data_IF_910296243586
#
_entry.id   IF_910296243586
#
_cell.length_a   1.000
_cell.length_b   1.000
_cell.length_c   1.000
_cell.angle_alpha   90.00
_cell.angle_beta   90.00
_cell.angle_gamma   90.00
#
_symmetry.space_group_name_H-M   'P 1'
#
loop_
_entity.id
_entity.type
_entity.pdbx_description
1 polymer ?
#
# COMPACT_ATOMS: atom_id res chain seq x y z
N UNK A 1 8.38 -1.49 7.93
CA UNK A 1 8.08 -1.42 9.47
C UNK A 1 7.19 -1.01 8.86
N UNK A 2 6.54 0.41 8.40
CA UNK A 2 5.05 0.91 8.91
C UNK A 2 3.88 0.23 8.36
N UNK A 3 4.23 -0.34 7.41
CA UNK A 3 2.81 -1.39 7.15
C UNK A 3 2.34 -2.26 7.95
N UNK A 4 3.83 -3.28 8.32
CA UNK A 4 3.55 -4.04 9.93
C UNK A 4 2.86 -3.15 10.96
N UNK A 5 3.13 -1.67 11.11
CA UNK A 5 2.08 -1.39 11.98
C UNK A 5 0.93 -0.89 11.70
N UNK A 6 0.59 -0.54 10.32
CA UNK A 6 -0.71 -0.17 10.09
C UNK A 6 -1.71 -1.46 10.42
N UNK A 7 -1.22 -3.03 9.87
CA UNK A 7 -1.68 -4.40 9.85
C UNK A 7 -2.05 -4.27 11.43
N UNK A 8 -1.45 -3.98 12.42
CA UNK A 8 -2.38 -4.39 13.93
C UNK A 8 -3.36 -3.63 13.88
N UNK A 9 -3.87 -2.26 13.01
CA UNK A 9 -4.56 -1.54 12.97
C UNK A 9 -6.09 -2.23 12.38
N UNK A 10 -5.42 -2.51 11.07
CA UNK A 10 -6.25 -2.86 9.97
C UNK A 10 -6.09 -3.79 9.18
N UNK A 11 -6.61 -4.91 8.36
CA UNK A 11 -6.17 -5.54 7.21
C UNK A 11 -5.19 -5.35 6.46
N UNK A 12 -4.40 -4.95 6.32
CA UNK A 12 -3.65 -4.20 4.98
C UNK A 12 -2.66 -5.44 4.73
N UNK A 13 -2.90 -5.00 3.41
CA UNK A 13 -1.53 -5.95 2.67
C UNK A 13 -0.74 -5.23 1.71
N UNK A 14 0.79 -5.29 1.56
CA UNK A 14 1.25 -4.52 0.77
C UNK A 14 1.44 -5.27 -1.24
N UNK A 15 1.53 -4.88 -1.90
CA UNK A 15 1.77 -5.06 -3.26
C UNK A 15 3.04 -4.02 -3.56
N UNK A 16 3.90 -5.16 -4.32
CA UNK A 16 5.21 -4.49 -4.92
C UNK A 16 4.78 -4.87 -6.70
N UNK A 17 4.65 -3.63 -7.11
CA UNK A 17 4.44 -3.87 -8.70
C UNK A 17 6.10 -4.14 -9.30
N UNK A 18 7.15 -4.76 -9.04
CA UNK A 18 8.14 -5.28 -8.92
C UNK A 18 8.66 -5.52 -10.63
N UNK A 19 9.74 -5.29 -10.99
CA UNK A 19 10.46 -5.92 -12.20
C UNK A 19 11.73 -6.04 -12.25
N UNK A 20 12.44 -6.75 -13.36
CA UNK A 20 13.70 -6.94 -13.60
C UNK A 20 14.22 -8.22 -12.26
N UNK A 21 13.37 -8.98 -11.37
CA UNK A 21 13.39 -9.87 -10.33
C UNK A 21 14.31 -11.61 -10.88
N UNK A 22 14.71 -11.54 -11.98
CA UNK A 22 15.03 -12.65 -12.54
C UNK A 22 16.76 -12.51 -11.56
N UNK A 23 17.31 -12.09 -11.65
CA UNK A 23 18.83 -12.03 -10.70
C UNK A 23 18.47 -12.43 -9.51
N UNK A 24 19.53 -12.72 -9.08
CA UNK A 24 20.14 -13.18 -7.41
C UNK A 24 19.32 -12.24 -6.38
N UNK A 25 20.10 -11.01 -6.92
CA UNK A 25 20.28 -10.05 -6.22
C UNK A 25 18.68 -9.78 -6.12
N UNK A 26 17.97 -9.73 -6.68
CA UNK A 26 16.31 -9.15 -6.83
C UNK A 26 16.03 -10.26 -5.46
N UNK A 27 15.86 -11.76 -6.19
CA UNK A 27 15.46 -12.43 -5.17
C UNK A 27 16.17 -12.69 -3.90
N UNK A 28 17.28 -12.06 -3.57
CA UNK A 28 17.96 -12.12 -2.55
C UNK A 28 17.37 -10.97 -0.89
N UNK A 29 17.10 -9.62 -1.96
CA UNK A 29 16.46 -8.74 -1.66
C UNK A 29 14.78 -8.58 -0.99
N UNK A 30 14.31 -9.59 -2.28
CA UNK A 30 12.78 -10.01 -1.67
C UNK A 30 12.97 -11.13 -0.37
N UNK A 31 13.46 -11.74 -0.16
CA UNK A 31 13.92 -12.83 0.79
C UNK A 31 13.94 -12.24 2.39
N UNK A 32 15.00 -11.26 1.58
CA UNK A 32 15.41 -10.35 3.11
C UNK A 32 14.31 -9.35 3.37
N UNK A 33 13.26 -8.74 2.50
CA UNK A 33 12.19 -8.17 2.96
C UNK A 33 10.97 -9.06 3.73
N UNK A 34 10.76 -10.22 3.04
CA UNK A 34 10.12 -11.50 4.01
C UNK A 34 10.12 -11.84 5.51
N UNK A 35 11.58 -11.84 5.49
CA UNK A 35 12.24 -12.20 6.93
C UNK A 35 11.76 -11.15 7.38
N UNK A 36 12.04 -10.00 7.24
CA UNK A 36 12.00 -8.60 7.65
C UNK A 36 10.64 -8.24 8.32
N UNK A 37 9.66 -8.45 7.28
CA UNK A 37 7.85 -8.65 7.23
C UNK A 37 7.48 -9.47 8.32
N UNK A 38 8.09 -11.27 8.40
CA UNK A 38 7.41 -12.15 9.66
C UNK A 38 8.34 -11.07 10.71
N UNK A 39 9.54 -11.25 10.68
CA UNK A 39 10.06 -10.20 12.20
C UNK A 39 9.10 -9.05 12.75
N UNK A 40 8.68 -8.60 11.52
CA UNK A 40 8.17 -7.58 12.20
C UNK A 40 6.18 -7.71 12.07
N UNK A 41 5.82 -8.93 11.99
CA UNK A 41 4.62 -9.05 12.58
C UNK A 41 3.75 -9.28 11.78
N UNK A 42 3.91 -8.80 10.18
CA UNK A 42 3.59 -8.82 8.75
C UNK A 42 3.41 -10.27 7.88
N UNK A 43 1.91 -10.76 8.20
CA UNK A 43 1.54 -12.41 7.25
C UNK A 43 2.70 -12.13 6.19
N UNK A 44 3.36 -12.94 5.51
CA UNK A 44 3.82 -13.00 4.25
C UNK A 44 3.15 -13.63 3.23
N UNK A 45 1.80 -13.44 2.95
CA UNK A 45 0.95 -13.66 2.23
C UNK A 45 0.25 -12.18 2.02
N UNK A 46 0.61 -11.40 2.60
CA UNK A 46 0.59 -10.04 2.72
C UNK A 46 1.49 -9.19 2.02
N UNK A 47 2.45 -9.34 1.67
CA UNK A 47 3.34 -9.23 1.18
C UNK A 47 3.56 -9.65 0.01
N UNK A 48 2.96 -9.44 -1.39
CA UNK A 48 2.51 -9.51 -2.43
C UNK A 48 3.94 -8.93 -3.51
N UNK A 49 4.87 -9.79 -4.40
CA UNK A 49 5.93 -9.30 -4.99
C UNK A 49 4.78 -9.77 -6.74
N UNK A 50 4.42 -9.06 -7.63
CA UNK A 50 3.96 -9.38 -8.78
C UNK A 50 4.91 -9.96 -9.58
N UNK A 51 6.33 -10.22 -9.62
CA UNK A 51 7.52 -10.91 -9.89
C UNK A 51 6.84 -12.56 -9.59
N UNK A 52 6.38 -12.51 -8.73
CA UNK A 52 6.74 -13.74 -7.82
C UNK A 52 5.20 -14.66 -8.46
N UNK A 53 4.01 -14.29 -8.78
CA UNK A 53 2.91 -14.56 -9.18
C UNK A 53 2.85 -15.32 -10.93
N UNK A 54 3.92 -15.27 -11.00
CA UNK A 54 3.88 -15.89 -12.49
C UNK A 54 5.03 -15.76 -13.31
N UNK A 55 6.33 -16.39 -14.03
CA UNK A 55 7.06 -16.22 -14.47
C UNK A 55 7.20 -15.60 -15.45
N UNK A 56 6.26 -15.63 -16.50
CA UNK A 56 6.16 -14.20 -17.57
C UNK A 56 6.25 -13.29 -16.80
N UNK A 57 5.82 -12.47 -15.19
CA UNK A 57 5.53 -11.27 -14.54
C UNK A 57 7.74 -11.11 -13.81
N UNK A 58 8.53 -11.65 -14.38
CA UNK A 58 10.00 -11.59 -13.78
C UNK A 58 10.24 -10.16 -14.38
N UNK A 59 10.27 -10.15 -14.86
CA UNK A 59 10.25 -8.46 -16.10
C UNK A 59 9.38 -7.50 -15.85
N UNK A 60 8.92 -7.86 -14.97
CA UNK A 60 7.61 -6.95 -14.91
C UNK A 60 6.41 -6.98 -15.16
N UNK A 61 5.34 -6.54 -14.83
CA UNK A 61 3.79 -6.48 -15.17
C UNK A 61 2.96 -5.29 -16.48
N UNK A 62 2.61 -5.74 -17.06
CA UNK A 62 2.59 -4.77 -18.02
C UNK A 62 1.69 -3.36 -17.63
N UNK A 63 1.65 -2.41 -18.17
CA UNK A 63 1.56 -0.90 -17.63
C UNK A 63 0.06 -1.20 -17.04
N UNK A 64 -0.89 -1.74 -18.11
CA UNK A 64 -2.25 -1.56 -17.63
C UNK A 64 -2.25 -2.35 -16.53
N UNK A 65 -1.25 -3.42 -15.83
CA UNK A 65 -1.73 -4.08 -15.11
C UNK A 65 -1.64 -3.09 -13.33
N UNK A 66 -0.24 -2.40 -13.78
CA UNK A 66 0.14 -1.45 -12.69
C UNK A 66 -1.09 -0.43 -12.68
N UNK A 67 -1.30 0.45 -13.40
CA UNK A 67 -2.68 1.18 -13.06
C UNK A 67 -3.76 0.60 -13.02
N UNK A 68 -4.45 -0.45 -13.38
CA UNK A 68 -5.48 -1.23 -12.51
C UNK A 68 -5.03 -1.37 -11.16
N UNK A 69 -4.30 -1.51 -10.79
CA UNK A 69 -3.23 -2.13 -9.35
C UNK A 69 -3.64 -0.42 -8.62
N UNK A 70 -3.41 0.50 -9.00
CA UNK A 70 -3.38 1.61 -8.17
C UNK A 70 -4.94 2.39 -7.95
N UNK A 71 -5.61 1.79 -9.41
CA UNK A 71 -7.23 1.93 -9.47
C UNK A 71 -8.21 1.22 -8.07
N UNK A 72 -7.68 0.13 -8.10
CA UNK A 72 -7.61 -0.65 -6.75
C UNK A 72 -7.41 -0.44 -5.08
N UNK A 73 -5.98 -0.02 -5.38
CA UNK A 73 -5.30 0.38 -4.60
C UNK A 73 -5.88 1.36 -3.60
N UNK A 74 -5.46 1.29 -1.88
CA UNK A 74 -5.88 2.37 -1.06
C UNK A 74 -5.18 3.55 -0.87
N UNK A 75 -3.95 2.95 -0.87
CA UNK A 75 -2.71 3.88 -0.48
C UNK A 75 -1.68 3.50 -1.07
N UNK A 76 -0.98 4.83 -1.44
CA UNK A 76 0.19 4.82 -2.06
C UNK A 76 1.59 5.56 -1.61
N UNK A 77 2.47 4.28 -1.07
CA UNK A 77 3.53 4.95 -0.30
C UNK A 77 4.81 4.86 -0.89
N UNK A 78 5.28 5.59 -0.99
CA UNK A 78 7.00 6.60 -1.06
C UNK A 78 7.75 6.37 0.00
N UNK A 79 8.26 5.31 0.17
CA UNK A 79 9.49 5.57 1.42
C UNK A 79 10.63 5.55 0.74
N UNK A 80 10.88 6.75 -0.54
CA UNK A 80 12.02 6.61 -0.78
C UNK A 80 13.39 7.73 -0.41
N UNK A 81 14.53 7.61 -0.08
CA UNK A 81 15.73 8.05 0.63
C UNK A 81 15.82 8.97 -0.49
N UNK A 82 16.15 8.83 -1.54
CA UNK A 82 16.30 9.24 -2.64
C UNK A 82 15.46 10.12 -4.03
N UNK A 83 14.61 11.13 -4.38
CA UNK A 83 14.08 11.00 -5.34
C UNK A 83 14.54 12.44 -6.11
N UNK A 84 14.23 12.83 -7.30
CA UNK A 84 14.20 13.87 -8.36
C UNK A 84 13.12 14.10 -8.71
N UNK A 85 12.05 13.08 -9.28
CA UNK A 85 10.74 13.15 -9.91
C UNK A 85 10.18 11.68 -9.69
N UNK A 86 8.60 11.84 -9.04
CA UNK A 86 7.98 10.78 -8.88
C UNK A 86 6.97 10.60 -10.03
N UNK A 87 7.37 10.02 -10.61
CA UNK A 87 6.00 9.38 -11.78
C UNK A 87 5.22 8.58 -11.26
N UNK A 88 5.52 8.23 -10.71
CA UNK A 88 4.86 6.86 -9.65
C UNK A 88 3.92 7.18 -8.70
N UNK A 89 4.32 8.41 -7.78
CA UNK A 89 3.49 9.08 -7.00
C UNK A 89 2.01 9.82 -7.95
N UNK A 90 2.65 10.78 -9.44
CA UNK A 90 1.48 11.32 -9.94
C UNK A 90 0.42 10.38 -10.65
N UNK A 91 1.18 8.96 -11.11
CA UNK A 91 0.50 8.26 -11.64
C UNK A 91 -0.74 7.57 -10.38
N UNK A 92 -0.33 7.38 -9.25
CA UNK A 92 -0.95 7.17 -8.16
C UNK A 92 -2.09 8.40 -8.05
N UNK A 93 -1.34 9.33 -7.45
CA UNK A 93 -2.57 10.68 -7.19
C UNK A 93 -3.59 10.34 -8.11
N UNK A 94 -3.20 10.60 -9.65
CA UNK A 94 -4.52 10.44 -11.14
C UNK A 94 -4.84 9.33 -10.97
N UNK A 95 -4.81 7.92 -9.90
CA UNK A 95 -5.89 7.00 -9.41
C UNK A 95 -6.59 7.43 -8.10
N UNK A 96 -6.32 8.21 -7.84
CA UNK A 96 -7.18 8.64 -6.40
C UNK A 96 -6.56 8.06 -5.12
N UNK A 97 -5.61 7.16 -4.95
CA UNK A 97 -4.50 6.94 -4.13
C UNK A 97 -4.40 7.49 -2.77
N UNK A 98 -4.41 7.16 -1.75
CA UNK A 98 -4.40 8.21 -0.55
C UNK A 98 -2.74 7.96 -0.67
N UNK A 99 -2.01 9.20 -0.76
CA UNK A 99 -0.43 9.51 -0.55
C UNK A 99 0.10 9.60 0.83
N UNK A 100 1.13 8.25 1.18
CA UNK A 100 1.68 8.58 1.89
C UNK A 100 3.59 8.99 1.27
N UNK A 101 3.92 10.19 1.63
CA UNK A 101 5.14 9.86 1.55
C UNK A 101 6.26 10.05 2.32
N UNK A 102 7.81 10.35 1.62
CA UNK A 102 8.50 10.53 2.42
C UNK A 102 8.78 11.88 2.89
N UNK A 103 8.62 12.60 4.46
CA UNK A 103 8.77 13.25 4.86
C UNK A 103 9.90 14.00 4.56
N UNK A 104 11.06 13.39 5.29
CA UNK A 104 12.61 13.96 4.77
C UNK A 104 13.10 14.05 3.57
N UNK A 105 12.18 14.03 2.30
CA UNK A 105 12.74 14.59 1.02
C UNK A 105 11.69 15.96 0.44
N UNK A 106 12.37 16.74 0.21
CA UNK A 106 11.94 18.24 -0.03
C UNK A 106 10.91 17.89 -0.89
N UNK A 107 11.51 17.49 -2.12
CA UNK A 107 10.89 17.09 -3.30
C UNK A 107 9.14 16.63 -3.45
N UNK A 108 8.68 15.79 -2.62
CA UNK A 108 7.67 15.42 -1.76
C UNK A 108 6.90 16.71 -2.08
N UNK A 109 7.09 17.11 -0.98
CA UNK A 109 6.55 18.78 -0.38
C UNK A 109 5.99 19.26 -1.31
N UNK A 110 7.22 19.93 -2.49
CA UNK A 110 6.84 20.70 -3.81
C UNK A 110 6.32 19.49 -4.54
N UNK A 111 6.07 18.58 -4.86
CA UNK A 111 5.13 17.77 -5.79
C UNK A 111 3.76 17.75 -4.97
N UNK A 112 3.62 17.71 -3.74
CA UNK A 112 1.99 16.97 -3.59
C UNK A 112 1.48 18.37 -2.83
N UNK A 113 2.47 18.97 -1.74
CA UNK A 113 1.84 20.19 -0.91
C UNK A 113 1.04 19.42 0.26
N UNK A 114 0.05 19.63 0.70
CA UNK A 114 -0.67 19.48 1.59
C UNK A 114 -1.82 18.28 1.36
N UNK A 115 -1.57 17.79 0.17
CA UNK A 115 -2.38 16.74 -0.07
C UNK A 115 -1.74 15.51 -0.04
N UNK A 116 -1.29 15.14 0.84
CA UNK A 116 -0.42 14.07 0.91
C UNK A 116 -0.13 13.90 2.39
N UNK A 117 -0.24 12.49 2.93
CA UNK A 117 0.11 12.38 4.40
C UNK A 117 1.93 12.04 4.27
N UNK A 118 2.57 12.73 5.49
CA UNK A 118 3.92 12.75 5.62
C UNK A 118 4.53 12.03 6.72
N UNK A 119 5.28 11.08 6.03
CA UNK A 119 5.72 10.29 7.30
C UNK A 119 7.65 10.17 7.20
N UNK A 120 8.23 10.80 7.90
CA UNK A 120 9.72 10.52 8.27
C UNK A 120 10.56 8.97 8.38
N UNK A 121 11.20 8.63 7.01
CA UNK A 121 11.58 7.64 6.39
C UNK A 121 13.54 7.99 6.53
N UNK A 122 13.86 8.92 7.25
CA UNK A 122 14.73 9.58 6.83
C UNK A 122 15.32 9.81 4.80
N UNK A 123 16.44 10.08 4.93
CA UNK A 123 16.86 10.49 3.49
C UNK A 123 18.47 10.70 3.44
N UNK A 124 18.49 10.23 1.80
CA UNK A 124 20.06 10.54 1.60
C UNK A 124 20.26 11.62 0.61
N UNK A 125 20.52 12.55 0.52
CA UNK A 125 20.95 13.36 -0.40
C UNK A 125 21.90 14.42 -0.70
N UNK A 126 22.48 15.31 -1.87
CA UNK A 126 23.84 15.96 -1.64
C UNK A 126 24.80 15.33 -0.66
N UNK A 127 24.57 14.41 -0.64
CA UNK A 127 26.16 13.79 -0.04
C UNK A 127 25.59 13.41 1.55
N UNK A 128 24.82 14.48 1.53
CA UNK A 128 24.05 14.28 3.32
C UNK A 128 23.25 13.39 3.49
N UNK A 129 23.54 12.47 5.21
CA UNK A 129 22.19 11.47 5.28
C UNK A 129 21.91 12.08 6.45
N UNK A 130 20.44 12.35 6.09
CA UNK A 130 19.59 12.26 7.36
C UNK A 130 19.25 11.32 7.79
N UNK A 131 19.56 10.82 9.21
CA UNK A 131 19.22 9.89 9.97
C UNK A 131 18.16 10.24 11.47
N UNK A 132 16.77 9.60 11.21
CA UNK A 132 15.65 9.94 12.45
C UNK A 132 16.03 9.16 13.87
N UNK A 133 16.20 9.73 14.60
CA UNK A 133 16.29 9.72 15.98
C UNK A 133 14.91 9.91 16.28
N UNK A 134 14.14 8.38 16.06
CA UNK A 134 12.49 8.27 16.53
C UNK A 134 12.52 8.65 18.08
N UNK A 135 11.52 9.23 18.68
CA UNK A 135 10.88 9.07 20.15
C UNK A 135 9.68 8.59 20.11
N UNK A 136 9.51 7.78 20.97
CA UNK A 136 10.49 7.71 22.26
C UNK A 136 11.09 6.24 21.38
N UNK A 137 10.47 5.58 20.70
CA UNK A 137 11.38 4.95 19.07
C UNK A 137 10.99 4.56 18.32
N UNK A 138 11.31 3.69 17.34
CA UNK A 138 10.62 3.96 16.01
C UNK A 138 9.59 2.87 15.83
N UNK A 139 9.37 2.22 16.63
CA UNK A 139 8.12 1.39 16.53
C UNK A 139 6.72 1.69 16.88
N UNK A 140 6.83 3.01 18.18
CA UNK A 140 5.87 3.59 18.65
C UNK A 140 5.55 4.84 17.56
N UNK A 141 6.78 5.31 16.93
CA UNK A 141 6.56 6.29 16.30
C UNK A 141 5.56 6.19 14.84
N UNK A 142 6.12 4.70 14.53
CA UNK A 142 5.66 4.42 12.98
C UNK A 142 4.15 3.78 13.74
N UNK A 143 3.56 3.51 14.60
CA UNK A 143 2.68 3.03 15.08
C UNK A 143 1.60 4.34 15.46
N UNK A 144 2.03 5.13 15.89
CA UNK A 144 1.26 6.72 16.09
C UNK A 144 0.90 7.26 14.43
N UNK A 145 1.89 7.42 13.63
CA UNK A 145 1.54 7.67 12.33
C UNK A 145 1.03 6.52 11.63
N UNK A 146 0.83 5.26 11.76
CA UNK A 146 -0.29 4.70 11.31
C UNK A 146 -1.74 4.80 11.87
N UNK A 147 -2.08 5.26 13.37
CA UNK A 147 -3.17 5.50 13.55
C UNK A 147 -3.65 6.54 12.96
N UNK A 148 -3.09 7.95 12.66
CA UNK A 148 -3.61 9.13 12.16
C UNK A 148 -3.43 8.88 10.88
N UNK A 149 -2.97 8.09 10.36
CA UNK A 149 -3.19 7.61 8.69
C UNK A 149 -4.70 7.18 8.75
N UNK A 150 -4.77 6.29 9.19
CA UNK A 150 -5.93 5.42 9.45
C UNK A 150 -7.58 5.81 9.72
N UNK A 151 -7.26 7.63 10.58
CA UNK A 151 -8.40 7.92 11.22
C UNK A 151 -8.65 8.55 9.65
N UNK A 152 -7.55 9.44 9.47
CA UNK A 152 -7.65 10.72 7.97
C UNK A 152 -8.03 9.66 7.01
N UNK A 153 -8.13 8.55 6.99
CA UNK A 153 -8.32 7.58 5.66
C UNK A 153 -9.92 7.34 5.94
N UNK A 154 -10.24 6.84 7.11
CA UNK A 154 -11.60 6.71 7.74
C UNK A 154 -12.84 7.77 7.24
N UNK A 155 -11.91 9.26 7.55
CA UNK A 155 -13.19 10.50 7.89
C UNK A 155 -13.07 10.48 6.24
N UNK A 156 -11.88 10.06 5.18
CA UNK A 156 -12.41 10.52 3.24
C UNK A 156 -13.30 9.77 2.77
N UNK A 157 -14.81 10.51 3.25
CA UNK A 157 -16.13 9.90 2.48
C UNK A 157 -15.79 9.05 0.85
N UNK A 158 -15.12 9.83 -0.46
CA UNK A 158 -14.83 9.54 -1.23
C UNK A 158 -14.22 8.42 -1.48
N UNK A 159 -12.91 8.19 -0.47
CA UNK A 159 -12.52 7.06 -0.44
C UNK A 159 -13.54 5.28 0.32
N UNK A 160 -13.47 5.51 1.20
CA UNK A 160 -14.66 4.91 1.55
C UNK A 160 -15.75 4.26 0.82
N UNK A 161 -16.42 5.32 0.28
CA UNK A 161 -17.60 5.02 -1.34
C UNK A 161 -16.81 4.11 -2.20
N UNK A 162 -15.39 4.60 -2.62
CA UNK A 162 -14.63 3.68 -3.80
C UNK A 162 -14.11 1.98 -2.69
N UNK A 163 -13.60 2.08 -1.81
CA UNK A 163 -13.85 0.66 -1.26
C UNK A 163 -15.17 0.09 -1.04
N UNK A 164 -16.53 0.64 -0.93
CA UNK A 164 -17.32 -0.27 -0.53
C UNK A 164 -17.98 -0.59 -2.20
N UNK A 165 -17.62 0.07 -3.21
CA UNK A 165 -18.38 -0.19 -4.81
C UNK A 165 -17.10 -1.64 -4.95
N UNK A 166 -15.87 -1.72 -4.78
CA UNK A 166 -15.12 -2.69 -5.01
C UNK A 166 -15.10 -3.70 -4.07
N UNK A 167 -15.84 -3.97 -2.92
CA UNK A 167 -16.33 -5.22 -2.17
C UNK A 167 -17.04 -5.75 -2.03
N UNK A 168 -18.60 -4.97 -2.32
CA UNK A 168 -19.80 -5.12 -2.10
C UNK A 168 -20.76 -5.02 -3.32
N UNK A 169 -20.19 -4.04 -4.62
CA UNK A 169 -20.95 -4.46 -5.90
C UNK A 169 -20.34 -4.99 -6.82
N UNK A 170 -19.44 -6.25 -6.14
CA UNK A 170 -18.88 -7.28 -7.10
C UNK A 170 -20.14 -8.57 -7.63
N UNK A 171 -20.04 -9.10 -8.32
CA UNK A 171 -21.35 -10.42 -8.94
C UNK A 171 -21.63 -10.97 -7.58
N UNK A 172 -20.30 -11.61 -6.98
CA UNK A 172 -20.40 -12.69 -6.15
C UNK A 172 -21.24 -12.37 -4.58
N UNK A 173 -20.78 -10.89 -4.36
CA UNK A 173 -21.51 -10.11 -2.95
C UNK A 173 -22.66 -9.76 -3.45
N UNK A 174 -22.99 -9.29 -4.25
CA UNK A 174 -24.55 -8.79 -4.74
C UNK A 174 -25.25 -10.10 -5.30
N UNK A 175 -24.51 -11.58 -5.60
CA UNK A 175 -25.63 -12.59 -5.62
C UNK A 175 -26.05 -13.16 -4.13
N UNK A 176 -24.67 -12.93 -3.41
CA UNK A 176 -24.89 -14.20 -1.77
C UNK A 176 -26.02 -12.91 -1.30
N UNK A 177 -25.48 -11.78 -1.01
CA UNK A 177 -26.22 -11.22 0.02
C UNK A 177 -27.58 -10.20 -0.67
N UNK A 178 -28.22 -10.37 -2.46
CA UNK A 178 -29.01 -10.06 -2.33
C UNK A 178 -30.09 -11.03 -3.01
N UNK A 179 -29.38 -11.48 -3.97
CA UNK A 179 -30.29 -12.62 -4.72
C UNK A 179 -30.22 -14.17 -4.59
N UNK A 180 -29.44 -14.49 -3.61
CA UNK A 180 -29.52 -15.66 -3.04
C UNK A 180 -30.70 -15.98 -1.69
N UNK A 181 -30.72 -15.13 -0.99
CA UNK A 181 -32.01 -14.91 -0.02
C UNK A 181 -32.86 -14.74 -0.47
N UNK A 182 -33.25 -14.15 -1.34
CA UNK A 182 -34.34 -14.01 -2.56
C UNK A 182 -34.92 -15.08 -2.91
N UNK A 183 -34.29 -16.22 -3.58
CA UNK A 183 -34.47 -17.72 -4.51
C UNK A 183 -34.24 -18.83 -3.30
N UNK A 184 -33.87 -18.93 -2.45
CA UNK A 184 -33.51 -20.32 -1.69
C UNK A 184 -33.95 -19.61 -0.06
N UNK A 185 -34.41 -17.80 0.31
CA UNK A 185 -34.76 -17.92 1.76
C UNK A 185 -36.18 -17.67 1.69
N UNK A 186 -37.06 -18.32 0.50
CA UNK A 186 -38.83 -18.17 0.48
C UNK A 186 -38.98 -19.48 0.55
N UNK A 187 -38.11 -21.08 1.18
CA UNK A 187 -38.27 -22.04 1.59
C UNK A 187 -38.29 -22.08 2.87
N UNK A 188 -38.25 -21.33 3.52
CA UNK A 188 -38.02 -21.58 5.05
C UNK A 188 -39.34 -21.42 6.07
N UNK A 189 -40.26 -21.09 5.78
CA UNK A 189 -41.78 -21.05 5.71
C UNK A 189 -42.87 -22.15 5.65
N UNK A 190 -42.61 -23.33 6.13
CA UNK A 190 -43.24 -24.30 5.89
C UNK A 190 -43.56 -25.04 7.80
#
# INVERSE_FOLDING_TARGET
RFVAQLNKIVEAKMLFCNSWSRGENAKNNMRLMRRQADEWGLPQDYLIFTSEMGSEWENGVPQKVVRDMYWIGNLFIMPSISETFSLAMAEAAACKNFLVLNEDLTVFHELAGDDAEYVGFGAHWGGQRIERDYKPNAEQFLMDRARELVEKFRATKPLQMHRKVLRRFNREWVFKNQLEPLILGENRSG
#
